data_IF_961151599876
#
_entry.id   IF_961151599876
#
_cell.length_a   1.000
_cell.length_b   1.000
_cell.length_c   1.000
_cell.angle_alpha   90.00
_cell.angle_beta   90.00
_cell.angle_gamma   90.00
#
_symmetry.space_group_name_H-M   'P 1'
#
loop_
_entity.id
_entity.type
_entity.pdbx_description
1 polymer ?
#
# COMPACT_ATOMS: atom_id res chain seq x y z
N UNK A 1 16.15 8.00 -6.10
CA UNK A 1 14.26 7.28 -5.42
C UNK A 1 14.04 6.03 -6.11
N UNK A 2 13.51 5.34 -5.44
CA UNK A 2 12.81 3.84 -6.27
C UNK A 2 11.52 4.13 -5.89
N UNK A 3 10.83 4.81 -6.88
CA UNK A 3 9.39 4.36 -6.87
C UNK A 3 8.72 3.90 -8.36
N UNK A 4 7.44 3.46 -8.10
CA UNK A 4 6.81 2.65 -9.73
C UNK A 4 5.56 2.42 -9.10
N UNK A 5 4.92 2.92 -10.60
CA UNK A 5 3.39 3.15 -11.14
C UNK A 5 2.65 1.95 -11.55
N UNK A 6 2.23 1.23 -11.07
CA UNK A 6 1.31 0.27 -11.31
C UNK A 6 0.66 0.99 -12.23
N UNK A 7 0.53 -0.07 -13.69
CA UNK A 7 0.08 0.38 -14.66
C UNK A 7 -1.80 0.11 -15.27
N UNK A 8 -1.40 -0.75 -14.36
CA UNK A 8 -3.28 -0.96 -14.03
C UNK A 8 -4.10 -0.76 -12.84
N UNK A 9 -3.38 -0.39 -11.81
CA UNK A 9 -4.27 0.47 -10.61
C UNK A 9 -3.70 1.98 -10.69
N UNK A 10 -2.80 2.19 -11.14
CA UNK A 10 -2.26 3.67 -10.75
C UNK A 10 -1.83 3.76 -9.26
N UNK A 11 -1.58 3.00 -8.76
CA UNK A 11 -0.83 2.60 -7.80
C UNK A 11 0.52 3.05 -7.20
N UNK A 12 1.38 4.02 -6.70
CA UNK A 12 2.49 4.21 -6.27
C UNK A 12 3.24 3.67 -5.11
N UNK A 13 3.88 2.56 -5.82
CA UNK A 13 4.60 1.45 -5.34
C UNK A 13 5.95 2.00 -5.01
N UNK A 14 6.36 1.85 -3.53
CA UNK A 14 7.98 2.03 -2.78
C UNK A 14 8.40 0.47 -3.43
N UNK A 15 9.35 0.70 -4.49
CA UNK A 15 10.47 -0.69 -4.61
C UNK A 15 11.87 0.16 -3.69
N UNK A 16 12.14 1.41 -2.99
CA UNK A 16 13.49 1.25 -2.25
C UNK A 16 13.87 0.25 -1.37
N UNK A 17 14.57 -0.32 -1.65
CA UNK A 17 15.11 -1.67 -0.86
C UNK A 17 14.71 -2.52 -0.31
N UNK A 18 14.27 -3.07 -1.62
CA UNK A 18 12.63 -3.69 -1.42
C UNK A 18 11.88 -3.81 -0.14
N UNK A 19 11.28 -2.46 0.04
CA UNK A 19 10.31 -2.28 0.66
C UNK A 19 8.82 -2.70 0.44
N UNK A 20 8.73 -2.84 -1.15
CA UNK A 20 7.18 -3.40 -1.67
C UNK A 20 6.33 -2.80 -1.22
N UNK A 21 6.15 -1.67 -0.55
CA UNK A 21 4.60 -0.79 0.11
C UNK A 21 3.87 -0.26 -0.62
N UNK A 22 2.77 -0.34 -1.39
CA UNK A 22 1.78 0.87 -1.90
C UNK A 22 1.66 1.65 -0.83
N UNK A 23 2.04 2.58 -1.66
CA UNK A 23 1.69 3.97 -0.70
C UNK A 23 0.48 5.17 -1.15
N UNK A 24 -0.26 5.56 -0.10
CA UNK A 24 -1.49 6.30 -0.15
C UNK A 24 -0.77 8.27 -0.67
N UNK A 25 -1.76 8.74 -1.02
CA UNK A 25 -1.01 10.15 -1.96
C UNK A 25 -1.59 11.16 -1.52
N UNK A 26 -2.47 10.53 -0.18
CA UNK A 26 -3.21 11.35 0.78
C UNK A 26 -1.60 12.70 1.11
N UNK A 27 -1.67 13.78 1.88
CA UNK A 27 -0.94 15.14 2.42
C UNK A 27 0.36 14.56 3.19
N UNK A 28 1.55 14.20 2.54
CA UNK A 28 2.78 13.79 2.97
C UNK A 28 2.84 12.31 3.31
N UNK A 29 2.18 11.00 2.76
CA UNK A 29 2.42 9.88 3.34
C UNK A 29 3.71 9.36 2.22
N UNK A 30 3.72 9.80 1.09
CA UNK A 30 5.05 9.14 0.59
C UNK A 30 5.81 9.90 1.20
N UNK A 31 5.86 11.07 1.59
CA UNK A 31 7.25 12.05 1.80
C UNK A 31 7.94 11.68 3.42
N UNK A 32 6.71 11.19 4.37
CA UNK A 32 6.98 10.72 5.74
C UNK A 32 7.80 9.63 5.03
N UNK A 33 6.72 8.25 4.68
CA UNK A 33 7.37 7.11 4.36
C UNK A 33 8.87 6.96 3.94
N UNK A 34 9.41 8.16 2.87
CA UNK A 34 11.02 8.18 2.45
C UNK A 34 11.95 8.59 3.13
N UNK A 35 11.11 9.47 4.54
CA UNK A 35 12.05 9.85 5.45
C UNK A 35 11.96 8.60 6.74
N UNK A 36 10.90 8.18 6.95
CA UNK A 36 11.07 7.36 7.76
C UNK A 36 11.82 6.34 7.98
N UNK A 37 11.28 5.30 6.79
CA UNK A 37 11.69 3.85 6.51
C UNK A 37 12.46 4.46 5.97
N UNK A 38 13.67 4.81 4.79
CA UNK A 38 14.41 4.88 4.08
C UNK A 38 15.28 6.09 4.50
N UNK A 39 15.14 6.99 5.31
CA UNK A 39 16.68 8.27 5.67
C UNK A 39 16.69 9.03 4.68
N UNK A 40 15.67 9.27 4.10
CA UNK A 40 15.60 10.16 2.29
C UNK A 40 16.29 11.49 2.86
N UNK A 41 17.23 12.32 2.73
CA UNK A 41 17.18 13.35 3.16
C UNK A 41 16.36 14.34 2.44
N UNK A 42 16.11 15.61 2.92
CA UNK A 42 14.85 16.40 2.34
C UNK A 42 15.10 17.27 1.30
N UNK A 43 16.38 17.43 1.02
CA UNK A 43 16.55 17.96 -0.67
C UNK A 43 16.59 16.79 -1.58
N UNK A 44 16.73 15.19 -1.39
CA UNK A 44 16.31 14.68 -2.09
C UNK A 44 14.93 13.92 -2.69
N UNK A 45 13.93 14.62 -1.56
CA UNK A 45 12.71 14.80 -1.62
C UNK A 45 11.80 16.17 -2.31
N UNK A 46 12.28 16.81 -2.35
CA UNK A 46 12.27 18.26 -2.91
C UNK A 46 11.30 17.92 -4.24
N UNK A 47 10.28 18.79 -4.11
CA UNK A 47 9.08 18.85 -5.30
C UNK A 47 8.46 16.97 -5.03
N UNK A 48 8.64 16.42 -4.94
CA UNK A 48 8.01 14.87 -5.20
C UNK A 48 6.68 15.42 -4.90
N UNK A 49 6.14 15.76 -3.86
CA UNK A 49 4.94 15.81 -3.50
C UNK A 49 4.45 16.65 -4.65
N UNK A 50 4.82 17.48 -5.34
CA UNK A 50 4.26 18.58 -6.20
C UNK A 50 4.04 17.93 -7.49
N UNK A 51 4.68 16.77 -7.78
CA UNK A 51 5.32 15.84 -9.11
C UNK A 51 3.74 14.60 -8.52
N UNK A 52 3.74 13.85 -7.79
CA UNK A 52 2.95 12.85 -7.41
C UNK A 52 1.60 13.58 -7.43
N UNK A 53 1.25 14.97 -7.61
CA UNK A 53 0.42 15.57 -7.56
C UNK A 53 -0.31 15.39 -8.67
N UNK A 54 0.34 15.81 -9.61
CA UNK A 54 0.26 15.35 -11.59
C UNK A 54 -0.42 14.77 -12.10
N UNK A 55 0.06 13.49 -11.08
CA UNK A 55 -0.10 12.10 -12.00
C UNK A 55 -1.66 11.72 -11.44
N UNK A 56 -2.36 10.83 -12.13
CA UNK A 56 -3.32 10.24 -12.30
C UNK A 56 -3.05 8.64 -11.48
N UNK A 57 -3.23 9.13 -9.86
CA UNK A 57 -2.55 7.94 -8.66
C UNK A 57 -4.25 7.84 -8.08
N UNK A 58 -4.15 6.22 -7.60
CA UNK A 58 -5.16 5.61 -7.34
C UNK A 58 -4.87 5.77 -5.57
N UNK A 59 -5.34 5.78 -4.54
CA UNK A 59 -4.91 5.60 -2.86
C UNK A 59 -5.21 3.59 -2.72
N UNK A 60 -4.42 2.99 -2.39
CA UNK A 60 -4.77 1.84 -2.05
C UNK A 60 -6.16 1.81 -1.53
N UNK A 61 -6.52 2.39 -0.60
CA UNK A 61 -8.26 1.93 -0.01
C UNK A 61 -9.19 2.06 -1.17
N UNK A 62 -8.92 2.72 -2.09
CA UNK A 62 -9.68 2.59 -3.21
C UNK A 62 -9.84 1.63 -4.21
N UNK A 63 -8.48 0.74 -4.25
CA UNK A 63 -8.47 -0.14 -5.40
C UNK A 63 -9.02 -1.46 -4.85
N UNK A 64 -9.73 -2.83 -5.93
CA UNK A 64 -10.25 -3.59 -5.30
C UNK A 64 -9.15 -4.63 -5.04
N UNK A 65 -9.38 -5.62 -4.05
CA UNK A 65 -8.17 -6.30 -3.52
C UNK A 65 -8.43 -7.55 -5.14
N UNK A 66 -6.89 -7.89 -5.51
CA UNK A 66 -6.91 -9.20 -6.34
C UNK A 66 -7.61 -10.51 -5.91
N UNK A 67 -8.56 -10.94 -7.07
CA UNK A 67 -9.19 -11.80 -7.12
C UNK A 67 -8.31 -13.36 -6.59
N UNK A 68 -9.17 -14.08 -5.83
CA UNK A 68 -8.54 -14.98 -4.95
C UNK A 68 -7.53 -16.21 -6.54
N UNK A 69 -6.46 -16.77 -6.04
CA UNK A 69 -5.89 -17.78 -7.01
C UNK A 69 -5.50 -16.27 -8.09
N UNK A 70 -5.23 -15.49 -7.53
CA UNK A 70 -4.33 -14.27 -8.72
C UNK A 70 -3.20 -14.46 -8.77
N UNK A 71 -2.10 -14.27 -9.11
CA UNK A 71 -0.51 -14.41 -9.51
C UNK A 71 -0.23 -13.19 -7.80
N UNK A 72 0.91 -13.49 -7.50
CA UNK A 72 1.70 -12.45 -6.20
C UNK A 72 1.91 -11.58 -7.45
N UNK A 73 1.80 -9.98 -7.02
CA UNK A 73 1.92 -9.03 -7.23
C UNK A 73 3.17 -8.83 -7.37
N UNK A 74 4.46 -8.69 -7.99
CA UNK A 74 5.86 -8.31 -7.83
C UNK A 74 6.77 -7.71 -7.50
N UNK A 75 5.79 -6.59 -7.36
CA UNK A 75 6.58 -5.39 -6.37
C UNK A 75 6.00 -5.27 -5.08
N UNK A 76 4.67 -5.84 -5.07
CA UNK A 76 4.24 -5.74 -3.47
C UNK A 76 4.86 -6.77 -2.43
N UNK A 77 4.44 -6.31 -1.77
CA UNK A 77 4.77 -7.32 -0.20
C UNK A 77 3.65 -8.27 0.12
N UNK A 78 3.83 -9.47 -0.31
CA UNK A 78 2.58 -10.88 0.13
C UNK A 78 2.96 -10.63 2.06
N UNK A 79 1.68 -11.29 2.61
CA UNK A 79 1.53 -11.26 4.02
C UNK A 79 0.64 -12.24 4.22
N UNK A 80 1.56 -13.34 5.66
CA UNK A 80 0.42 -14.03 5.57
C UNK A 80 -0.24 -13.30 6.30
N UNK A 81 -2.23 -13.99 6.09
CA UNK A 81 -3.32 -13.50 6.91
C UNK A 81 -4.51 -14.40 7.26
N UNK A 82 -5.69 -13.57 7.62
CA UNK A 82 -6.48 -14.37 8.14
C UNK A 82 -7.89 -13.94 7.02
N UNK A 83 -8.43 -14.85 6.11
CA UNK A 83 -9.64 -14.58 5.87
C UNK A 83 -10.73 -15.25 6.83
N UNK A 84 -12.14 -14.42 7.00
CA UNK A 84 -13.25 -14.99 7.39
C UNK A 84 -13.81 -16.14 6.50
N UNK A 85 -14.78 -17.33 6.81
CA UNK A 85 -15.14 -18.10 5.85
C UNK A 85 -16.50 -17.70 5.64
N UNK A 86 -17.24 -16.87 6.30
CA UNK A 86 -18.80 -16.53 6.37
C UNK A 86 -19.15 -14.94 5.39
N UNK A 87 -17.70 -14.10 5.22
CA UNK A 87 -18.04 -13.10 4.35
C UNK A 87 -16.47 -12.62 3.49
N UNK A 88 -17.13 -11.77 3.07
CA UNK A 88 -15.22 -11.16 2.62
C UNK A 88 -14.00 -10.52 3.64
N UNK A 89 -14.63 -10.72 4.74
CA UNK A 89 -12.99 -9.85 5.74
C UNK A 89 -11.90 -10.68 5.62
N UNK A 90 -11.09 -9.66 5.75
CA UNK A 90 -9.85 -10.13 5.68
C UNK A 90 -8.79 -9.12 6.20
N UNK A 91 -7.74 -9.90 6.86
CA UNK A 91 -6.85 -8.91 7.79
C UNK A 91 -5.60 -9.79 7.86
N UNK A 92 -4.49 -8.76 8.09
CA UNK A 92 -3.27 -9.74 8.63
C UNK A 92 -2.79 -9.88 10.13
N UNK A 93 -3.78 -9.15 10.97
CA UNK A 93 -3.81 -8.92 12.14
C UNK A 93 -4.65 -9.78 13.01
N UNK A 94 -4.65 -10.66 13.97
CA UNK A 94 -5.28 -11.48 14.51
C UNK A 94 -6.47 -11.06 15.21
N UNK A 95 -5.68 -10.36 16.39
CA UNK A 95 -6.71 -9.40 17.17
C UNK A 95 -8.23 -8.91 16.46
N UNK A 96 -7.73 -8.35 15.14
CA UNK A 96 -8.79 -7.74 14.46
C UNK A 96 -9.90 -8.81 13.63
N UNK A 97 -8.99 -9.93 13.27
CA UNK A 97 -9.94 -11.10 12.88
C UNK A 97 -10.92 -11.44 14.63
N UNK A 98 -10.20 -11.74 15.43
CA UNK A 98 -11.04 -12.25 16.57
C UNK A 98 -12.35 -11.43 17.05
N UNK A 99 -11.85 -9.93 16.87
CA UNK A 99 -12.93 -8.83 17.15
C UNK A 99 -14.01 -9.23 16.21
N UNK A 100 -13.52 -9.36 14.75
CA UNK A 100 -14.51 -9.85 13.56
C UNK A 100 -16.09 -10.39 13.81
N UNK A 101 -15.17 -11.50 14.49
CA UNK A 101 -15.93 -13.14 14.90
C UNK A 101 -16.87 -12.79 16.18
N UNK A 102 -16.70 -11.55 17.32
CA UNK A 102 -17.10 -11.11 18.48
C UNK A 102 -18.05 -10.09 18.50
N UNK A 103 -18.18 -9.17 17.53
CA UNK A 103 -19.09 -8.34 16.82
C UNK A 103 -19.05 -8.41 15.34
N UNK A 104 -19.88 -9.12 14.37
CA UNK A 104 -19.94 -9.47 12.75
C UNK A 104 -21.15 -8.27 12.60
N UNK A 105 -20.36 -6.90 12.59
CA UNK A 105 -21.48 -5.89 11.59
C UNK A 105 -21.77 -6.33 10.62
#
# INVERSE_FOLDING_TARGET
LQLWIDPITNLLICTQSECKYALSIGKSCVISHLRDKHKIPTHARRGLSRLLKTLPLSKPDDVSPAEDGSLEHPKLQVYDGFACCECKFRTIHFPTMRRHFSDPL
#
